data_IF_834103639796
#
_entry.id   IF_834103639796
#
_cell.length_a   1.000
_cell.length_b   1.000
_cell.length_c   1.000
_cell.angle_alpha   90.00
_cell.angle_beta   90.00
_cell.angle_gamma   90.00
#
_symmetry.space_group_name_H-M   'P 1'
#
loop_
_entity.id
_entity.type
_entity.pdbx_description
1 polymer ?
#
# COMPACT_ATOMS: atom_id res chain seq x y z
N UNK A 1 -7.16 2.66 -7.66
CA UNK A 1 -7.26 1.08 -7.28
C UNK A 1 -8.30 0.34 -9.00
N UNK A 2 -7.51 -1.06 -9.06
CA UNK A 2 -8.13 -1.40 -10.35
C UNK A 2 -8.57 -3.49 -9.63
N UNK A 3 -9.69 -3.56 -10.28
CA UNK A 3 -10.25 -4.92 -9.81
C UNK A 3 -9.57 -5.67 -10.78
N UNK A 4 -9.36 -6.89 -10.65
CA UNK A 4 -9.74 -8.12 -11.32
C UNK A 4 -10.30 -8.19 -12.75
N UNK A 5 -9.69 -8.48 -13.94
CA UNK A 5 -10.80 -8.86 -15.07
C UNK A 5 -11.48 -10.42 -14.52
N UNK A 6 -12.78 -10.04 -14.81
CA UNK A 6 -13.74 -11.63 -15.21
C UNK A 6 -14.35 -11.90 -16.87
N UNK A 7 -13.56 -12.68 -16.89
CA UNK A 7 -14.17 -13.75 -17.45
C UNK A 7 -15.52 -14.13 -17.52
N UNK A 8 -16.13 -14.18 -19.26
CA UNK A 8 -17.15 -15.00 -19.33
C UNK A 8 -18.12 -14.83 -18.45
N UNK A 9 -18.58 -13.48 -17.95
CA UNK A 9 -19.98 -12.77 -17.25
C UNK A 9 -19.45 -11.46 -17.70
N UNK A 10 -20.52 -11.19 -19.05
CA UNK A 10 -20.83 -10.02 -19.53
C UNK A 10 -21.80 -9.18 -19.33
N UNK A 11 -23.01 -9.99 -18.39
CA UNK A 11 -24.18 -8.68 -17.75
C UNK A 11 -24.06 -8.74 -16.69
N UNK A 12 -23.38 -9.10 -15.49
CA UNK A 12 -23.61 -8.16 -14.13
C UNK A 12 -22.58 -9.11 -13.66
N UNK A 13 -21.08 -8.21 -14.16
CA UNK A 13 -19.77 -8.77 -13.07
C UNK A 13 -19.67 -8.71 -11.88
N UNK A 14 -18.95 -9.78 -10.63
CA UNK A 14 -19.19 -9.97 -9.76
C UNK A 14 -17.84 -9.58 -9.11
N UNK A 15 -17.25 -8.83 -9.04
CA UNK A 15 -15.95 -8.90 -8.38
C UNK A 15 -15.61 -9.29 -7.13
N UNK A 16 -16.34 -8.33 -6.37
CA UNK A 16 -16.27 -8.88 -4.50
C UNK A 16 -15.17 -8.58 -3.99
N UNK A 17 -14.28 -7.36 -4.64
CA UNK A 17 -12.99 -6.67 -4.10
C UNK A 17 -13.25 -5.71 -3.44
N UNK A 18 -12.21 -5.52 -2.29
CA UNK A 18 -12.19 -4.96 -1.22
C UNK A 18 -10.64 -4.11 -1.34
N UNK A 19 -10.40 -3.13 -1.34
CA UNK A 19 -9.39 -1.77 -1.46
C UNK A 19 -9.03 -1.50 -0.13
N UNK A 20 -7.48 -1.00 0.43
CA UNK A 20 -7.48 -0.15 1.05
C UNK A 20 -6.46 1.18 -0.03
N UNK A 21 -6.88 2.45 0.37
CA UNK A 21 -6.72 3.04 -0.99
C UNK A 21 -5.73 4.15 0.22
N UNK A 22 -4.52 4.14 0.12
CA UNK A 22 -3.78 5.40 0.64
C UNK A 22 -4.60 6.71 -0.29
N UNK A 23 -5.01 7.64 0.61
CA UNK A 23 -5.54 9.21 -0.44
C UNK A 23 -4.34 10.37 0.14
N UNK A 24 -4.31 11.38 -0.73
CA UNK A 24 -3.64 12.45 -0.46
C UNK A 24 -3.81 13.70 -1.44
N UNK A 25 -5.19 13.72 -2.23
CA UNK A 25 -5.83 14.02 -3.22
C UNK A 25 -6.86 14.97 -3.14
N UNK A 26 -6.86 16.20 -3.92
CA UNK A 26 -7.99 17.29 -3.60
C UNK A 26 -8.91 16.80 -4.49
N UNK A 27 -9.89 15.98 -4.64
CA UNK A 27 -10.87 15.67 -5.62
C UNK A 27 -12.00 16.25 -5.22
N UNK A 28 -13.05 15.95 -6.09
CA UNK A 28 -15.06 16.29 -5.99
C UNK A 28 -15.57 15.25 -5.87
N UNK A 29 -15.10 14.41 -6.96
CA UNK A 29 -15.76 12.87 -7.20
C UNK A 29 -14.65 11.79 -7.02
N UNK A 30 -15.20 10.45 -6.27
CA UNK A 30 -14.65 9.10 -6.35
C UNK A 30 -15.17 8.30 -7.71
N UNK A 31 -14.07 8.01 -8.88
CA UNK A 31 -15.06 7.99 -10.24
C UNK A 31 -14.44 6.28 -10.09
N UNK A 32 -15.65 5.56 -10.51
CA UNK A 32 -15.88 4.47 -10.72
C UNK A 32 -16.06 3.74 -12.38
N UNK A 33 -15.19 3.71 -12.96
CA UNK A 33 -14.72 3.40 -14.87
C UNK A 33 -15.15 1.82 -14.87
N UNK A 34 -15.84 1.68 -15.77
CA UNK A 34 -16.05 0.24 -15.79
C UNK A 34 -15.64 0.14 -17.80
N UNK A 35 -14.33 -1.00 -17.56
CA UNK A 35 -13.98 -0.89 -19.09
C UNK A 35 -13.99 -2.77 -19.24
N UNK A 36 -14.39 -2.94 -20.87
CA UNK A 36 -13.92 -3.97 -20.77
C UNK A 36 -12.96 -4.13 -21.46
N UNK A 37 -12.36 -4.95 -21.33
CA UNK A 37 -10.74 -5.39 -22.01
C UNK A 37 -10.87 -6.34 -22.90
N UNK A 38 -10.57 -6.31 -24.38
CA UNK A 38 -10.71 -7.25 -25.46
C UNK A 38 -9.77 -7.22 -26.00
N UNK A 39 -8.69 -8.25 -26.92
CA UNK A 39 -7.81 -8.33 -27.49
C UNK A 39 -7.50 -7.36 -28.69
N UNK A 40 -8.26 -6.45 -28.73
CA UNK A 40 -8.18 -5.43 -29.60
C UNK A 40 -7.53 -4.17 -29.13
N UNK A 41 -8.15 -4.00 -27.49
CA UNK A 41 -8.09 -2.99 -26.93
C UNK A 41 -9.12 -3.22 -25.71
N UNK A 42 -8.90 -1.72 -24.90
CA UNK A 42 -10.29 -1.90 -23.73
C UNK A 42 -10.95 -0.36 -23.97
N UNK A 43 -12.19 -1.31 -24.21
CA UNK A 43 -13.23 -0.38 -24.29
C UNK A 43 -14.47 0.17 -23.34
N UNK A 44 -14.50 1.48 -22.89
CA UNK A 44 -14.73 2.10 -22.24
C UNK A 44 -16.32 1.65 -22.56
N UNK A 45 -17.09 1.26 -21.02
CA UNK A 45 -18.43 0.91 -20.99
C UNK A 45 -19.55 2.09 -20.63
N UNK A 46 -18.61 2.93 -19.31
CA UNK A 46 -19.06 4.45 -18.81
C UNK A 46 -18.23 4.30 -16.74
N UNK A 47 -19.11 5.38 -16.77
CA UNK A 47 -18.53 6.10 -15.11
C UNK A 47 -19.66 6.21 -14.63
N UNK A 48 -19.45 5.84 -13.29
CA UNK A 48 -20.38 6.25 -12.18
C UNK A 48 -19.31 7.48 -11.02
N UNK A 49 -20.11 8.13 -10.50
CA UNK A 49 -19.76 8.87 -9.30
C UNK A 49 -20.24 9.41 -8.58
N UNK A 50 -19.38 9.29 -7.52
CA UNK A 50 -19.64 9.52 -6.18
C UNK A 50 -19.13 10.84 -5.73
N UNK A 51 -20.02 11.97 -5.46
CA UNK A 51 -19.61 13.02 -4.71
C UNK A 51 -18.53 12.62 -3.35
N UNK A 52 -17.69 13.24 -3.17
CA UNK A 52 -16.52 13.23 -2.16
C UNK A 52 -17.54 13.93 -0.67
N UNK A 53 -18.38 14.90 -0.88
CA UNK A 53 -19.24 15.22 0.35
C UNK A 53 -20.13 13.94 1.13
N UNK A 54 -20.15 13.41 0.14
CA UNK A 54 -20.79 11.85 0.66
C UNK A 54 -19.89 11.20 1.75
N UNK A 55 -18.78 10.79 1.70
CA UNK A 55 -17.70 10.39 2.13
C UNK A 55 -17.09 10.91 3.16
N UNK A 56 -16.85 12.42 3.00
CA UNK A 56 -15.64 12.64 3.98
C UNK A 56 -15.93 13.17 5.21
N UNK A 57 -16.95 12.96 5.76
CA UNK A 57 -17.66 12.95 7.16
C UNK A 57 -17.46 11.78 7.90
N UNK A 58 -16.26 10.86 7.10
CA UNK A 58 -15.61 9.21 7.72
C UNK A 58 -17.42 8.44 7.85
N UNK A 59 -18.33 8.83 7.44
CA UNK A 59 -19.70 7.60 7.52
C UNK A 59 -19.43 6.70 6.26
N UNK A 60 -20.10 5.41 6.67
CA UNK A 60 -19.80 4.27 5.51
C UNK A 60 -21.05 4.45 4.36
N UNK A 61 -20.80 4.60 3.60
CA UNK A 61 -21.13 5.10 2.12
C UNK A 61 -21.63 3.32 1.21
N UNK A 62 -22.69 2.55 1.66
CA UNK A 62 -23.19 1.52 1.03
C UNK A 62 -24.21 1.81 -0.14
N UNK A 63 -24.02 1.89 -1.20
CA UNK A 63 -25.05 2.06 -2.36
C UNK A 63 -24.82 1.67 -4.10
N UNK A 64 -25.82 1.91 -4.93
CA UNK A 64 -25.82 1.55 -6.31
C UNK A 64 -26.20 3.08 -6.84
N UNK A 65 -24.91 3.09 -7.65
CA UNK A 65 -24.73 4.09 -8.58
C UNK A 65 -24.75 4.20 -9.76
N UNK A 66 -25.51 5.11 -10.66
CA UNK A 66 -26.14 4.79 -11.92
C UNK A 66 -24.30 5.18 -12.78
N UNK A 67 -24.02 4.06 -13.82
CA UNK A 67 -23.65 3.98 -14.70
C UNK A 67 -23.90 5.20 -15.88
N UNK A 68 -23.31 6.18 -16.27
CA UNK A 68 -23.33 7.31 -16.78
C UNK A 68 -22.10 6.90 -18.99
N UNK A 69 -22.94 7.42 -19.54
CA UNK A 69 -21.47 7.62 -20.73
C UNK A 69 -20.69 8.96 -20.37
N UNK A 70 -20.05 9.11 -22.19
CA UNK A 70 -19.10 10.44 -21.91
C UNK A 70 -19.47 12.17 -22.02
N UNK A 71 -21.46 12.08 -21.99
CA UNK A 71 -21.81 13.19 -22.10
C UNK A 71 -22.87 13.43 -20.55
N UNK A 72 -22.52 12.45 -19.79
CA UNK A 72 -23.29 12.08 -18.56
C UNK A 72 -24.89 11.98 -18.65
N UNK A 73 -25.37 11.29 -19.67
CA UNK A 73 -26.03 10.60 -19.79
C UNK A 73 -26.48 9.21 -19.21
N UNK A 74 -27.23 8.42 -18.67
CA UNK A 74 -27.45 7.18 -18.20
C UNK A 74 -26.91 6.26 -19.58
N UNK A 75 -26.43 5.33 -19.15
CA UNK A 75 -26.29 4.20 -20.16
C UNK A 75 -27.47 3.02 -20.17
N UNK A 76 -27.91 2.57 -21.89
CA UNK A 76 -28.93 1.78 -22.24
C UNK A 76 -28.79 0.80 -20.66
N UNK A 77 -29.95 0.40 -20.82
CA UNK A 77 -30.35 -0.75 -19.53
C UNK A 77 -30.54 -0.55 -18.33
N UNK A 78 -30.07 0.98 -18.14
CA UNK A 78 -30.53 1.27 -16.31
C UNK A 78 -28.78 0.98 -14.87
N UNK A 79 -28.12 0.71 -16.26
CA UNK A 79 -26.71 -0.03 -15.50
C UNK A 79 -26.39 0.49 -14.13
N UNK A 80 -26.33 -0.05 -13.22
CA UNK A 80 -25.44 0.11 -11.78
C UNK A 80 -24.74 -0.28 -11.38
N UNK A 81 -23.46 0.06 -10.43
CA UNK A 81 -22.42 -0.25 -10.04
C UNK A 81 -23.00 -0.36 -8.59
N UNK A 82 -22.67 -1.06 -7.70
CA UNK A 82 -22.81 -1.44 -6.23
C UNK A 82 -20.99 -1.42 -5.50
N UNK A 83 -21.16 -0.50 -4.70
CA UNK A 83 -19.98 -0.04 -4.13
C UNK A 83 -20.39 0.49 -2.80
N UNK A 84 -19.10 0.51 -1.62
CA UNK A 84 -19.25 0.49 -0.03
C UNK A 84 -18.03 0.96 -0.04
N UNK A 85 -18.02 1.92 0.72
CA UNK A 85 -17.06 3.29 1.08
C UNK A 85 -16.90 3.66 2.45
N UNK A 86 -16.21 3.95 2.63
CA UNK A 86 -15.31 4.81 4.10
C UNK A 86 -13.90 5.46 4.00
N UNK A 87 -13.89 6.79 4.22
CA UNK A 87 -13.13 7.61 4.32
C UNK A 87 -12.24 7.38 5.86
N UNK A 88 -11.33 7.41 5.70
CA UNK A 88 -10.56 7.46 7.65
C UNK A 88 -9.38 8.45 7.16
N UNK A 89 -10.03 9.48 7.74
CA UNK A 89 -9.12 10.43 7.91
C UNK A 89 -7.82 10.37 8.65
N UNK A 90 -6.20 10.81 8.45
CA UNK A 90 -5.37 10.31 8.84
C UNK A 90 -5.30 10.54 10.50
N UNK A 91 -6.30 11.91 10.61
CA UNK A 91 -5.95 11.90 12.16
C UNK A 91 -6.51 11.05 13.29
N UNK A 92 -7.38 9.78 12.43
CA UNK A 92 -7.95 8.81 13.20
C UNK A 92 -7.11 7.70 13.37
N UNK A 93 -5.70 7.52 12.56
CA UNK A 93 -5.02 6.75 12.86
C UNK A 93 -4.16 6.76 14.49
N UNK A 94 -4.17 5.97 15.55
CA UNK A 94 -3.38 6.08 16.72
C UNK A 94 -2.01 6.58 16.76
N UNK A 95 -1.09 6.71 16.05
CA UNK A 95 0.37 6.59 15.73
C UNK A 95 0.40 8.23 14.92
N UNK A 96 -0.54 8.72 14.49
CA UNK A 96 -0.43 9.92 13.33
C UNK A 96 0.32 11.01 14.28
N UNK A 97 0.88 11.65 13.87
CA UNK A 97 2.03 12.70 14.05
C UNK A 97 2.42 12.05 15.48
N UNK A 98 2.78 10.84 15.85
CA UNK A 98 3.50 10.48 16.76
C UNK A 98 4.75 9.38 17.21
N UNK A 99 4.53 9.22 15.77
CA UNK A 99 5.65 8.02 15.86
C UNK A 99 5.29 6.87 16.42
N UNK A 100 6.64 6.32 16.60
CA UNK A 100 6.11 4.33 17.19
C UNK A 100 5.98 5.04 18.27
N UNK A 101 5.17 4.88 19.17
CA UNK A 101 4.53 5.47 20.76
C UNK A 101 5.19 3.96 21.73
N UNK A 102 4.94 2.81 21.68
CA UNK A 102 5.03 1.69 22.03
C UNK A 102 5.59 1.06 21.67
N UNK A 103 6.69 -0.32 22.41
CA UNK A 103 7.27 -1.10 21.72
C UNK A 103 5.91 -2.27 21.68
N UNK A 104 5.03 -2.25 22.11
CA UNK A 104 3.37 -2.93 21.39
C UNK A 104 3.17 -2.69 20.20
N UNK A 105 3.83 -1.65 18.99
CA UNK A 105 3.29 -1.34 17.67
C UNK A 105 3.86 -2.85 16.86
N UNK A 106 2.48 -2.90 16.34
CA UNK A 106 2.40 -4.26 15.40
C UNK A 106 2.87 -4.13 14.03
N UNK A 107 3.59 -2.71 13.49
CA UNK A 107 3.65 -3.23 12.71
C UNK A 107 2.68 -2.42 11.26
N UNK A 108 3.44 -2.31 10.09
CA UNK A 108 2.82 -2.03 9.00
C UNK A 108 1.17 -2.49 8.64
N UNK A 109 0.26 -2.31 8.83
CA UNK A 109 -1.12 -2.91 8.10
C UNK A 109 -1.28 -3.43 6.81
N UNK A 110 -1.90 -3.86 6.46
CA UNK A 110 -2.01 -5.14 5.00
C UNK A 110 -0.85 -5.38 3.96
N UNK A 111 0.45 -5.75 4.90
CA UNK A 111 1.42 -6.28 4.58
C UNK A 111 1.45 -7.48 4.31
N UNK A 112 2.12 -8.33 3.03
CA UNK A 112 2.35 -9.34 2.77
C UNK A 112 3.64 -10.33 4.06
N UNK A 113 4.35 -9.58 4.38
CA UNK A 113 5.80 -9.66 5.27
C UNK A 113 5.01 -9.20 6.75
N UNK A 114 4.87 -9.93 8.06
CA UNK A 114 4.48 -9.29 9.45
C UNK A 114 5.49 -8.71 10.17
N UNK A 115 5.74 -7.90 10.95
CA UNK A 115 6.50 -7.42 11.60
C UNK A 115 6.72 -8.93 12.62
N UNK A 116 8.68 -8.56 12.57
CA UNK A 116 9.34 -10.08 13.44
C UNK A 116 10.00 -9.27 14.64
N UNK A 117 9.76 -10.15 16.04
CA UNK A 117 10.18 -9.55 17.01
C UNK A 117 11.71 -10.55 17.30
N UNK A 118 12.33 -9.65 18.21
CA UNK A 118 13.92 -10.83 18.42
C UNK A 118 15.22 -10.39 17.24
N UNK A 119 14.60 -9.43 16.29
CA UNK A 119 15.83 -9.42 15.47
C UNK A 119 16.94 -8.75 15.66
N UNK A 120 18.31 -8.55 15.10
CA UNK A 120 18.99 -8.04 15.21
C UNK A 120 19.22 -7.53 14.07
N UNK A 121 19.46 -6.06 13.83
CA UNK A 121 19.65 -5.19 12.44
C UNK A 121 20.98 -4.56 12.48
N UNK A 122 22.23 -5.12 11.43
CA UNK A 122 23.25 -4.43 11.22
C UNK A 122 23.58 -3.58 10.29
N UNK A 123 23.63 -2.15 10.72
CA UNK A 123 23.51 -1.06 9.97
C UNK A 123 24.88 -0.85 9.03
N UNK A 124 24.93 -0.78 7.76
CA UNK A 124 25.84 -0.32 7.28
C UNK A 124 26.11 1.17 6.06
N UNK A 125 27.00 2.07 6.53
CA UNK A 125 27.20 2.79 6.08
C UNK A 125 28.18 2.02 4.85
N UNK A 126 28.48 2.82 3.50
CA UNK A 126 28.90 2.50 2.12
C UNK A 126 29.06 0.42 2.41
N UNK A 127 29.92 0.15 1.13
CA UNK A 127 30.77 -0.79 1.24
C UNK A 127 31.40 -1.39 2.64
N UNK A 128 32.40 -0.62 2.44
CA UNK A 128 33.53 -0.86 3.50
C UNK A 128 34.09 0.74 4.59
N UNK A 129 34.21 0.73 5.79
CA UNK A 129 34.18 1.63 6.59
C UNK A 129 35.81 1.06 6.94
N UNK A 130 36.42 2.24 6.76
CA UNK A 130 37.82 2.34 6.76
C UNK A 130 38.68 2.50 8.47
N UNK A 131 39.64 1.66 9.03
CA UNK A 131 40.32 2.09 10.67
C UNK A 131 40.10 3.63 10.88
N UNK A 132 39.47 4.74 10.47
CA UNK A 132 39.89 5.72 11.18
C UNK A 132 38.75 6.13 12.20
N UNK A 133 39.65 6.88 13.21
CA UNK A 133 39.29 7.41 14.39
C UNK A 133 37.51 8.52 13.73
N UNK A 134 36.27 7.46 13.98
CA UNK A 134 35.03 7.44 13.78
C UNK A 134 34.60 9.23 15.09
N UNK A 135 34.02 9.87 15.25
CA UNK A 135 33.57 10.36 16.37
C UNK A 135 32.98 9.96 17.31
N UNK A 136 33.17 10.09 18.88
CA UNK A 136 32.55 9.29 19.65
C UNK A 136 31.01 9.71 19.81
N UNK A 137 30.40 9.02 19.23
CA UNK A 137 28.87 8.82 19.23
C UNK A 137 28.14 8.17 20.47
N UNK A 138 28.05 8.59 21.72
CA UNK A 138 27.32 7.73 23.17
C UNK A 138 25.45 7.34 22.09
N UNK A 139 25.19 6.33 23.05
CA UNK A 139 24.27 5.47 22.50
C UNK A 139 23.84 5.31 24.13
N UNK A 140 22.54 4.78 24.22
CA UNK A 140 21.50 4.35 25.26
C UNK A 140 22.58 3.30 25.95
N UNK A 141 22.38 3.26 27.34
CA UNK A 141 23.67 1.77 27.92
C UNK A 141 24.66 2.16 27.97
N UNK A 142 24.91 3.18 27.63
CA UNK A 142 26.49 3.52 27.98
C UNK A 142 27.37 3.15 26.79
N UNK A 143 26.99 2.63 25.70
CA UNK A 143 27.60 1.92 24.59
C UNK A 143 27.92 3.42 23.61
N UNK A 144 29.20 2.99 22.94
CA UNK A 144 29.55 3.87 21.81
C UNK A 144 29.85 3.25 20.73
N UNK A 145 28.65 4.33 19.20
CA UNK A 145 27.91 3.73 18.00
C UNK A 145 29.47 2.80 17.07
N UNK A 146 29.48 1.92 17.23
CA UNK A 146 30.97 1.34 16.34
C UNK A 146 29.82 0.60 14.75
N UNK A 147 30.93 0.96 13.69
CA UNK A 147 30.52 1.13 12.31
C UNK A 147 30.72 -0.55 11.45
N UNK A 148 30.08 -0.75 10.89
CA UNK A 148 29.66 -2.13 10.29
C UNK A 148 30.28 -2.26 9.38
N UNK A 149 30.90 -3.53 8.64
CA UNK A 149 31.35 -3.78 7.48
C UNK A 149 30.87 -4.07 6.50
N UNK A 150 29.94 -3.95 5.69
CA UNK A 150 29.18 -4.79 4.43
C UNK A 150 30.00 -5.92 3.80
N UNK A 151 30.68 -5.66 3.02
CA UNK A 151 31.85 -6.35 2.02
C UNK A 151 32.37 -7.68 3.30
N UNK A 152 32.69 -6.62 3.96
CA UNK A 152 33.68 -7.90 5.28
C UNK A 152 32.49 -8.96 5.55
N UNK A 153 31.42 -8.80 5.96
CA UNK A 153 30.67 -9.37 6.93
C UNK A 153 29.64 -10.50 5.41
N UNK A 154 29.80 -9.58 4.75
CA UNK A 154 29.31 -10.39 3.00
C UNK A 154 30.08 -11.52 2.61
N UNK A 155 31.49 -11.16 2.60
CA UNK A 155 32.80 -12.26 2.33
C UNK A 155 31.98 -13.36 3.37
N UNK A 156 32.51 -12.80 4.92
CA UNK A 156 32.10 -14.04 5.96
C UNK A 156 31.18 -14.80 5.54
N UNK A 157 30.12 -14.21 5.47
CA UNK A 157 28.64 -15.31 5.71
C UNK A 157 29.17 -15.87 4.05
N UNK A 158 29.17 -15.18 3.47
CA UNK A 158 29.08 -16.43 2.03
C UNK A 158 30.36 -17.96 2.32
N UNK A 159 31.35 -17.40 2.35
CA UNK A 159 32.76 -18.13 2.83
C UNK A 159 32.59 -19.19 3.88
N UNK A 160 31.64 -18.88 4.99
CA UNK A 160 30.93 -19.57 6.01
C UNK A 160 30.03 -20.79 6.16
N UNK A 161 29.17 -20.60 4.76
CA UNK A 161 28.21 -20.92 4.60
C UNK A 161 27.95 -22.55 4.23
N UNK A 162 27.41 -23.17 5.00
CA UNK A 162 26.96 -24.99 4.40
C UNK A 162 26.22 -25.71 3.79
N UNK A 163 25.45 -24.73 3.74
CA UNK A 163 24.09 -25.05 2.55
C UNK A 163 23.80 -24.60 1.47
N UNK A 164 23.42 -23.14 1.78
CA UNK A 164 22.44 -22.56 0.39
C UNK A 164 23.02 -21.25 0.57
N UNK A 165 23.38 -21.00 -0.44
CA UNK A 165 23.79 -19.09 -0.75
C UNK A 165 23.23 -18.79 -2.04
N UNK A 166 21.75 -17.63 -1.58
CA UNK A 166 21.17 -16.85 -2.86
C UNK A 166 21.44 -15.79 -3.04
N UNK A 167 21.46 -15.22 -4.73
CA UNK A 167 22.25 -14.20 -4.48
C UNK A 167 20.74 -13.89 -6.00
N UNK A 168 20.10 -12.34 -5.60
CA UNK A 168 19.59 -12.17 -7.06
C UNK A 168 19.95 -11.02 -6.83
#
# INVERSE_FOLDING_TARGET
GRTRMIENESSNPRWHESFHIYCAHAVSNVIFTIKDENPVGATLIGRAYLPVEDVINGHEVDRWIEILDEDHNPIPGNSRIHVKLQFVNVTQDNNWSQGIRSPAFEGVPYTFFKQRQGCKVSLYQDAHVPDVTIPNFSLSGGKTYEPQRCWEDIFDAITNAKHLIYIT
#
